data_IF_074818714984
#
_entry.id   IF_074818714984
#
_cell.length_a   1.000
_cell.length_b   1.000
_cell.length_c   1.000
_cell.angle_alpha   90.00
_cell.angle_beta   90.00
_cell.angle_gamma   90.00
#
_symmetry.space_group_name_H-M   'P 1'
#
loop_
_entity.id
_entity.type
_entity.pdbx_description
1 polymer ?
#
# COMPACT_ATOMS: atom_id res chain seq x y z
N UNK A 1 -5.08 2.62 -4.67
CA UNK A 1 -6.35 2.49 -3.05
C UNK A 1 -7.74 2.31 -4.08
N UNK A 2 -7.72 1.03 -4.31
CA UNK A 2 -8.72 -0.10 -4.83
C UNK A 2 -9.32 -0.53 -4.31
N UNK A 3 -8.86 -1.32 -2.39
CA UNK A 3 -9.50 -2.19 -1.81
C UNK A 3 -10.37 -1.49 -0.83
N UNK A 4 -11.18 -2.50 -0.49
CA UNK A 4 -12.03 -2.40 0.59
C UNK A 4 -11.67 -2.32 1.80
N UNK A 5 -10.78 -1.16 2.04
CA UNK A 5 -10.38 -1.24 3.28
C UNK A 5 -10.26 0.34 3.35
N UNK A 6 -11.57 0.78 4.40
CA UNK A 6 -11.70 1.99 4.32
C UNK A 6 -11.54 2.67 2.96
N UNK A 7 -12.24 2.72 1.73
CA UNK A 7 -12.04 3.35 0.99
C UNK A 7 -12.77 4.41 1.32
N UNK A 8 -13.63 4.58 1.46
CA UNK A 8 -14.33 5.76 1.91
C UNK A 8 -13.25 6.65 2.25
N UNK A 9 -12.70 6.94 3.24
CA UNK A 9 -11.80 7.26 3.73
C UNK A 9 -10.73 8.11 3.14
N UNK A 10 -10.04 6.86 2.27
CA UNK A 10 -9.24 7.19 1.40
C UNK A 10 -9.64 8.20 0.44
N UNK A 11 -10.95 8.03 0.25
CA UNK A 11 -11.67 9.09 -1.45
C UNK A 11 -11.82 10.56 -0.37
N UNK A 12 -12.13 10.55 0.77
CA UNK A 12 -11.81 11.96 1.11
C UNK A 12 -10.87 12.20 1.06
N UNK A 13 -9.81 11.62 1.52
CA UNK A 13 -8.52 12.17 2.00
C UNK A 13 -8.23 12.43 0.82
N UNK A 14 -8.54 11.94 -0.68
CA UNK A 14 -7.61 12.03 -2.20
C UNK A 14 -8.35 13.68 -2.64
N UNK A 15 -9.58 13.54 -2.52
CA UNK A 15 -10.85 14.43 -2.94
C UNK A 15 -10.44 15.92 -2.04
N UNK A 16 -10.19 15.76 -0.90
CA UNK A 16 -9.34 16.73 -0.02
C UNK A 16 -8.34 17.44 -0.95
N UNK A 17 -7.89 16.86 -1.64
CA UNK A 17 -6.23 17.01 -2.22
C UNK A 17 -6.14 17.15 -3.47
N UNK A 18 -7.73 17.30 -3.90
CA UNK A 18 -7.56 17.59 -5.77
C UNK A 18 -8.44 16.36 -6.45
N UNK A 19 -7.59 15.16 -5.80
CA UNK A 19 -8.04 14.12 -6.99
C UNK A 19 -9.44 13.33 -6.80
N UNK A 20 -10.04 14.77 -7.50
CA UNK A 20 -11.49 14.06 -7.58
C UNK A 20 -12.19 13.82 -8.92
N UNK A 21 -11.54 13.28 -9.81
CA UNK A 21 -11.62 13.18 -11.46
C UNK A 21 -10.43 12.15 -11.58
N UNK A 22 -10.73 11.47 -12.80
CA UNK A 22 -9.23 10.39 -13.22
C UNK A 22 -8.45 11.35 -13.85
N UNK A 23 -7.42 10.54 -13.32
CA UNK A 23 -5.75 10.99 -13.11
C UNK A 23 -5.28 10.16 -13.44
N UNK A 24 -3.57 9.98 -13.74
CA UNK A 24 -2.50 9.16 -13.82
C UNK A 24 -2.41 8.25 -12.44
N UNK A 25 -2.80 9.12 -11.43
CA UNK A 25 -2.19 8.63 -10.36
C UNK A 25 -3.44 9.06 -9.18
N UNK A 26 -3.37 9.20 -8.17
CA UNK A 26 -4.14 9.51 -6.77
C UNK A 26 -5.38 9.19 -6.56
N UNK A 27 -6.01 9.12 -7.83
CA UNK A 27 -7.40 9.12 -8.39
C UNK A 27 -8.12 8.07 -7.94
N UNK A 28 -8.83 7.52 -6.77
CA UNK A 28 -9.42 6.27 -6.26
C UNK A 28 -10.21 5.29 -6.80
N UNK A 29 -11.17 6.30 -7.99
CA UNK A 29 -11.87 5.61 -8.57
C UNK A 29 -13.52 5.96 -7.98
N UNK A 30 -14.62 5.36 -9.06
CA UNK A 30 -16.01 5.44 -8.68
C UNK A 30 -16.75 4.51 -7.25
N UNK A 31 -15.65 3.67 -7.51
CA UNK A 31 -15.87 2.33 -5.94
C UNK A 31 -14.72 1.15 -5.84
N UNK A 32 -14.77 1.05 -4.49
CA UNK A 32 -13.46 -0.18 -4.45
C UNK A 32 -13.58 -1.20 -5.57
N UNK A 33 -12.39 -1.81 -6.10
CA UNK A 33 -12.33 -3.00 -6.90
C UNK A 33 -12.73 -2.77 -8.28
N UNK A 34 -13.29 -1.57 -8.86
CA UNK A 34 -13.28 -0.48 -9.95
C UNK A 34 -12.72 -1.33 -11.24
N UNK A 35 -11.17 -1.05 -10.94
CA UNK A 35 -10.06 -1.22 -11.50
C UNK A 35 -10.06 -2.76 -11.69
N UNK A 36 -9.46 -3.44 -12.65
CA UNK A 36 -9.47 -4.42 -13.41
C UNK A 36 -8.38 -5.46 -12.60
N UNK A 37 -7.42 -4.90 -12.29
CA UNK A 37 -6.19 -5.26 -11.60
C UNK A 37 -6.34 -5.55 -10.20
N UNK A 38 -6.82 -4.57 -9.55
CA UNK A 38 -7.42 -4.64 -7.82
C UNK A 38 -8.47 -5.64 -8.23
N UNK A 39 -9.48 -6.01 -9.03
CA UNK A 39 -9.96 -7.01 -8.72
C UNK A 39 -9.65 -8.37 -9.01
N UNK A 40 -8.89 -8.50 -10.22
CA UNK A 40 -8.22 -9.73 -10.27
C UNK A 40 -7.28 -10.61 -8.99
N UNK A 41 -6.43 -9.37 -8.66
CA UNK A 41 -5.48 -9.73 -7.52
C UNK A 41 -6.27 -9.86 -6.04
N UNK A 42 -7.70 -8.81 -5.85
CA UNK A 42 -8.67 -9.70 -4.93
C UNK A 42 -8.70 -11.19 -4.90
N UNK A 43 -9.41 -11.30 -5.96
CA UNK A 43 -9.84 -12.57 -6.66
C UNK A 43 -8.95 -13.80 -6.43
N UNK A 44 -7.79 -13.81 -6.63
CA UNK A 44 -6.72 -14.15 -6.48
C UNK A 44 -6.33 -14.71 -5.36
N UNK A 45 -6.34 -13.36 -4.47
CA UNK A 45 -6.20 -13.68 -3.20
C UNK A 45 -6.98 -14.71 -2.47
N UNK A 46 -8.86 -14.08 -2.91
CA UNK A 46 -9.31 -15.43 -2.13
C UNK A 46 -8.86 -16.67 -2.10
N UNK A 47 -9.29 -16.72 -3.71
CA UNK A 47 -9.55 -18.02 -4.01
C UNK A 47 -7.52 -19.06 -3.61
N UNK A 48 -6.62 -18.38 -3.02
CA UNK A 48 -5.32 -18.96 -2.69
C UNK A 48 -5.02 -18.68 -1.05
N UNK A 49 -5.93 -18.22 -0.46
CA UNK A 49 -5.38 -17.59 0.72
C UNK A 49 -4.04 -17.90 1.10
N UNK A 50 -3.62 -16.54 0.71
CA UNK A 50 -2.15 -17.30 1.51
C UNK A 50 -1.78 -16.79 2.50
N UNK A 51 -0.35 -16.95 3.49
CA UNK A 51 -0.08 -16.79 4.35
C UNK A 51 0.16 -15.65 4.93
N UNK A 52 1.01 -15.13 3.86
CA UNK A 52 2.01 -13.66 3.53
C UNK A 52 1.44 -13.09 2.46
N UNK A 53 1.79 -11.89 2.13
CA UNK A 53 1.67 -11.00 1.14
C UNK A 53 3.09 -9.90 1.08
N UNK A 54 3.56 -9.73 -0.01
CA UNK A 54 4.62 -8.70 -0.16
C UNK A 54 4.41 -8.10 -1.61
N UNK A 55 3.91 -6.88 -1.55
CA UNK A 55 3.88 -6.11 -2.67
C UNK A 55 5.13 -4.65 -2.93
N UNK A 56 5.92 -5.05 -3.96
CA UNK A 56 6.97 -4.25 -4.24
C UNK A 56 6.40 -2.71 -4.74
N UNK A 57 6.93 -1.55 -4.17
CA UNK A 57 6.68 -0.69 -5.17
C UNK A 57 8.44 0.29 -5.28
N UNK A 58 8.40 1.17 -6.15
CA UNK A 58 9.15 1.91 -5.97
C UNK A 58 8.44 3.64 -5.31
N UNK A 59 9.28 4.62 -4.37
CA UNK A 59 10.89 3.94 -3.94
C UNK A 59 11.01 4.61 -2.65
N UNK A 60 11.99 4.41 -2.23
CA UNK A 60 11.92 5.38 -0.51
C UNK A 60 12.94 4.45 0.26
N UNK A 61 13.66 2.70 -0.19
CA UNK A 61 14.16 2.13 0.94
C UNK A 61 13.42 2.02 2.30
N UNK A 62 12.15 1.91 1.86
CA UNK A 62 11.58 1.96 3.05
C UNK A 62 10.44 0.47 3.43
N UNK A 63 9.82 -0.19 4.87
CA UNK A 63 8.44 -1.47 4.07
C UNK A 63 7.87 -0.47 5.49
N UNK A 64 7.07 -0.98 4.88
CA UNK A 64 5.61 -0.41 5.58
C UNK A 64 4.83 -2.37 5.69
N UNK A 65 4.48 -2.52 7.19
CA UNK A 65 3.84 -3.51 7.70
C UNK A 65 2.36 -3.50 8.51
N UNK A 66 2.61 -2.56 9.11
CA UNK A 66 1.10 -2.04 9.73
C UNK A 66 -0.24 -1.61 8.88
N UNK A 67 -1.02 -2.14 9.54
CA UNK A 67 -2.57 -1.49 9.39
C UNK A 67 -3.29 -1.13 10.49
N UNK A 68 -3.70 0.36 11.00
CA UNK A 68 -4.45 0.46 12.25
C UNK A 68 -4.21 -0.31 13.44
N UNK A 69 -5.13 -0.87 14.03
CA UNK A 69 -5.06 -1.56 15.16
C UNK A 69 -4.56 -2.69 15.29
N UNK A 70 -4.47 -3.54 13.69
CA UNK A 70 -4.15 -4.93 13.75
C UNK A 70 -2.64 -5.08 13.64
N UNK A 71 -2.37 -6.64 14.40
CA UNK A 71 -1.27 -7.13 14.95
C UNK A 71 -1.06 -8.38 14.31
N UNK A 72 -1.12 -9.03 13.26
CA UNK A 72 -1.09 -10.05 12.64
C UNK A 72 0.67 -10.44 13.33
N UNK A 73 0.24 -12.32 13.85
CA UNK A 73 1.37 -12.74 14.33
C UNK A 73 2.79 -12.67 14.02
N UNK A 74 3.91 -12.43 14.11
CA UNK A 74 5.08 -12.93 13.78
C UNK A 74 5.70 -11.39 12.76
N UNK A 75 4.56 -10.16 12.61
CA UNK A 75 4.71 -9.32 11.64
C UNK A 75 5.48 -8.22 11.43
N UNK A 76 5.74 -7.75 12.86
CA UNK A 76 6.93 -7.06 13.04
C UNK A 76 7.98 -8.29 12.97
N UNK A 77 8.31 -9.48 13.59
CA UNK A 77 9.52 -9.52 13.27
C UNK A 77 10.00 -9.95 12.39
N UNK A 78 9.05 -10.51 11.38
CA UNK A 78 9.29 -10.83 10.04
C UNK A 78 9.83 -9.60 9.13
N UNK A 79 8.99 -8.29 9.51
CA UNK A 79 9.78 -6.88 9.31
C UNK A 79 11.08 -6.39 8.99
N UNK A 80 11.36 -6.57 10.63
CA UNK A 80 12.52 -7.11 11.53
C UNK A 80 13.64 -7.60 10.68
N UNK A 81 13.49 -8.81 9.96
CA UNK A 81 14.33 -9.65 9.21
C UNK A 81 14.38 -8.69 7.67
N UNK A 82 13.30 -8.44 7.07
CA UNK A 82 13.52 -7.67 5.90
C UNK A 82 14.49 -6.46 5.90
N UNK A 83 13.95 -5.82 7.25
CA UNK A 83 15.35 -4.60 7.55
C UNK A 83 16.68 -4.70 7.42
N UNK A 84 16.99 -5.78 8.17
CA UNK A 84 18.19 -6.55 8.44
C UNK A 84 19.03 -6.67 6.97
N UNK A 85 18.20 -7.32 6.30
CA UNK A 85 18.45 -8.23 5.60
C UNK A 85 18.65 -7.19 4.03
N UNK A 86 17.92 -6.03 4.07
CA UNK A 86 17.82 -5.24 2.87
C UNK A 86 18.62 -3.82 3.00
N UNK A 87 18.35 -3.39 4.37
CA UNK A 87 19.09 -2.35 5.24
C UNK A 87 17.96 -1.10 4.62
N UNK A 88 16.65 -1.78 4.76
CA UNK A 88 15.80 -0.96 4.13
C UNK A 88 14.95 -0.37 5.49
N UNK A 89 14.23 0.65 6.12
CA UNK A 89 13.94 1.49 7.28
C UNK A 89 12.49 0.59 7.33
N UNK A 90 12.08 0.85 8.66
CA UNK A 90 10.45 0.00 9.03
C UNK A 90 10.03 1.41 9.25
N UNK A 91 8.67 1.69 8.62
CA UNK A 91 8.15 3.28 8.92
C UNK A 91 6.45 3.04 8.60
N UNK A 92 5.90 3.76 9.04
CA UNK A 92 4.43 4.18 9.09
C UNK A 92 4.58 4.43 8.03
N UNK A 93 3.11 3.81 7.50
CA UNK A 93 2.63 4.83 5.98
C UNK A 93 1.95 5.92 6.70
N UNK A 94 2.38 7.36 6.10
CA UNK A 94 1.69 8.45 6.00
C UNK A 94 0.36 8.82 5.39
N UNK A 95 -0.25 9.19 6.48
CA UNK A 95 -1.69 9.12 6.54
C UNK A 95 -2.77 9.59 5.19
N UNK A 96 -2.02 10.39 4.55
CA UNK A 96 -2.68 10.50 2.96
C UNK A 96 -2.17 8.94 2.02
N UNK A 97 -1.36 7.95 2.70
CA UNK A 97 -1.84 7.16 1.66
C UNK A 97 -2.04 5.41 2.60
N UNK A 98 -2.74 5.64 3.68
CA UNK A 98 -2.45 4.86 4.71
C UNK A 98 -4.19 3.73 4.59
N UNK A 99 -4.76 4.27 3.58
CA UNK A 99 -6.46 3.08 3.37
C UNK A 99 -6.41 3.24 1.86
N UNK A 100 -7.54 1.69 1.93
CA UNK A 100 -7.02 0.96 0.56
C UNK A 100 -6.51 0.61 -0.41
N UNK A 101 -5.26 0.34 0.33
CA UNK A 101 -4.25 -0.64 -0.56
C UNK A 101 -4.48 -2.52 -0.05
N UNK A 102 -3.42 -2.79 -1.38
CA UNK A 102 -4.04 -4.18 -0.98
C UNK A 102 -3.54 -4.57 0.25
N UNK A 103 -2.02 -4.41 0.48
CA UNK A 103 -1.59 -4.66 1.96
C UNK A 103 -2.96 -4.59 3.15
N UNK A 104 -3.21 -3.56 3.21
CA UNK A 104 -4.49 -2.71 4.30
C UNK A 104 -5.70 -4.19 4.34
N UNK A 105 -5.98 -3.78 2.89
CA UNK A 105 -6.98 -4.98 3.21
C UNK A 105 -6.75 -6.60 3.36
N UNK A 106 -5.83 -7.02 3.12
CA UNK A 106 -5.12 -8.21 3.01
C UNK A 106 -5.01 -8.30 5.30
N UNK A 107 -4.39 -7.36 5.53
CA UNK A 107 -4.35 -7.22 7.15
C UNK A 107 -5.60 -7.59 7.42
N UNK A 108 -6.23 -6.26 7.35
CA UNK A 108 -7.77 -6.65 7.82
C UNK A 108 -9.36 -7.69 7.55
N UNK A 109 -8.75 -8.24 6.39
CA UNK A 109 -9.22 -9.14 6.01
C UNK A 109 -9.11 -10.47 6.74
N UNK A 110 -7.84 -10.97 6.73
CA UNK A 110 -7.19 -12.22 7.33
C UNK A 110 -6.44 -12.40 8.83
N UNK A 111 -6.06 -11.12 9.11
CA UNK A 111 -5.14 -11.06 10.48
C UNK A 111 -3.89 -11.52 10.18
N UNK A 112 -3.20 -11.95 8.85
CA UNK A 112 -2.17 -12.09 8.54
C UNK A 112 -1.05 -11.29 8.08
N UNK A 113 0.28 -11.39 8.36
CA UNK A 113 1.27 -10.47 7.57
C UNK A 113 1.42 -10.05 5.91
N UNK A 114 1.15 -8.71 5.80
CA UNK A 114 1.52 -8.12 4.37
C UNK A 114 2.18 -6.77 4.76
N UNK A 115 2.90 -6.71 3.63
CA UNK A 115 3.90 -5.73 3.22
C UNK A 115 3.37 -5.20 2.19
N UNK A 116 4.00 -3.91 2.39
CA UNK A 116 4.36 -3.04 1.02
C UNK A 116 6.15 -2.69 1.37
N UNK A 117 6.93 -2.82 0.09
CA UNK A 117 8.60 -2.67 0.23
C UNK A 117 8.64 -1.34 -0.97
N UNK A 118 8.91 -0.77 -0.30
CA UNK A 118 9.47 0.79 -1.50
C UNK A 118 10.89 0.85 -1.61
N UNK A 119 10.80 -0.35 -2.92
CA UNK A 119 12.35 -0.56 -3.51
C UNK A 119 13.44 0.66 -4.03
N UNK A 120 14.38 0.46 -3.68
CA UNK A 120 15.28 1.54 -4.38
C UNK A 120 15.36 2.84 -3.76
N UNK A 121 16.27 3.58 -4.16
CA UNK A 121 16.70 5.28 -3.65
C UNK A 121 15.39 6.25 -4.38
N UNK A 122 15.44 7.05 -3.39
CA UNK A 122 14.54 8.02 -3.44
C UNK A 122 14.78 8.62 -5.18
N UNK A 123 14.80 8.70 -6.05
CA UNK A 123 15.19 9.58 -7.29
C UNK A 123 14.87 11.15 -6.91
N UNK A 124 15.59 11.70 -6.61
CA UNK A 124 15.58 13.59 -6.46
C UNK A 124 14.92 14.21 -8.15
N UNK A 125 13.41 14.34 -8.07
CA UNK A 125 13.15 14.93 -8.80
C UNK A 125 14.16 16.15 -9.82
N UNK A 126 14.39 15.38 -11.11
CA UNK A 126 15.72 16.49 -11.75
C UNK A 126 14.69 17.74 -11.97
N UNK A 127 14.87 18.54 -11.28
CA UNK A 127 14.58 20.50 -11.45
C UNK A 127 14.52 20.64 -12.94
N UNK A 128 13.51 20.40 -14.06
CA UNK A 128 13.42 21.35 -14.99
C UNK A 128 14.73 22.24 -15.15
N UNK A 129 15.38 21.71 -16.51
CA UNK A 129 16.90 21.88 -17.24
C UNK A 129 15.90 23.47 -18.03
N UNK A 130 15.77 24.57 -17.81
CA UNK A 130 15.81 25.90 -18.49
C UNK A 130 16.48 26.14 -19.14
N UNK A 131 16.52 26.12 -20.12
CA UNK A 131 17.53 26.63 -21.32
C UNK A 131 16.72 27.52 -21.63
#
# INVERSE_FOLDING_TARGET
MQFPAKWEEAKRIKYAQGFNKPAPRDYVGEGPLTEPEALALYNFTLAHNPKLTISYHTQGEVIFWQYLDYKPTNALEIATKFSELSGYNIEEVPLNSAFAGYKDWFIAQYNKPGYTIEAGLRRKSVTSFTI
#
